data_IF_694174770539
#
_entry.id   IF_694174770539
#
_cell.length_a   1.000
_cell.length_b   1.000
_cell.length_c   1.000
_cell.angle_alpha   90.00
_cell.angle_beta   90.00
_cell.angle_gamma   90.00
#
_symmetry.space_group_name_H-M   'P 1'
#
loop_
_entity.id
_entity.type
_entity.pdbx_description
1 polymer ?
#
# COMPACT_ATOMS: atom_id res chain seq x y z
N UNK A 1 -19.57 -2.86 -14.08
CA UNK A 1 -20.51 -1.75 -14.48
C UNK A 1 -22.32 -1.46 -13.93
N UNK A 2 -22.29 -0.48 -12.88
CA UNK A 2 -23.51 -0.38 -12.31
C UNK A 2 -24.66 0.46 -13.13
N UNK A 3 -25.88 1.07 -13.13
CA UNK A 3 -26.79 0.72 -13.91
C UNK A 3 -26.62 2.67 -13.71
N UNK A 4 -26.19 2.88 -12.57
CA UNK A 4 -26.44 4.23 -11.91
C UNK A 4 -25.15 5.20 -12.66
N UNK A 5 -23.75 4.77 -12.96
CA UNK A 5 -22.79 5.05 -13.74
C UNK A 5 -23.12 5.04 -15.11
N UNK A 6 -23.50 4.07 -15.62
CA UNK A 6 -23.87 3.92 -17.04
C UNK A 6 -24.98 5.07 -17.49
N UNK A 7 -25.93 5.27 -16.31
CA UNK A 7 -26.66 5.89 -17.16
C UNK A 7 -26.48 7.78 -16.90
N UNK A 8 -25.02 7.46 -15.66
CA UNK A 8 -24.70 9.11 -15.57
C UNK A 8 -23.85 9.37 -17.30
N UNK A 9 -23.18 8.17 -17.46
CA UNK A 9 -22.08 8.29 -18.57
C UNK A 9 -23.38 9.00 -19.99
N UNK A 10 -24.70 7.94 -19.91
CA UNK A 10 -25.10 8.27 -21.15
C UNK A 10 -25.86 9.52 -20.81
N UNK A 11 -26.44 10.24 -20.30
CA UNK A 11 -26.65 11.53 -20.26
C UNK A 11 -25.41 12.69 -20.33
N UNK A 12 -24.57 12.48 -19.81
CA UNK A 12 -23.85 13.91 -19.98
C UNK A 12 -22.74 13.23 -21.12
N UNK A 13 -22.28 12.13 -21.87
CA UNK A 13 -21.31 12.20 -22.41
C UNK A 13 -21.98 11.45 -24.25
N UNK A 14 -23.21 10.55 -24.05
CA UNK A 14 -23.91 10.00 -24.55
C UNK A 14 -23.47 8.46 -24.76
N UNK A 15 -24.17 7.62 -25.98
CA UNK A 15 -24.30 6.48 -26.00
C UNK A 15 -23.22 6.14 -26.59
N UNK A 16 -22.24 6.44 -27.05
CA UNK A 16 -20.84 6.35 -27.63
C UNK A 16 -19.51 6.14 -26.60
N UNK A 17 -19.90 6.66 -25.28
CA UNK A 17 -18.95 6.88 -24.26
C UNK A 17 -19.43 5.36 -23.11
N UNK A 18 -20.71 4.99 -23.33
CA UNK A 18 -21.33 3.82 -22.62
C UNK A 18 -20.15 2.93 -23.23
N UNK A 19 -20.39 2.58 -24.19
CA UNK A 19 -19.70 1.57 -25.14
C UNK A 19 -17.95 1.40 -24.82
N UNK A 20 -17.61 2.44 -24.90
CA UNK A 20 -16.20 2.60 -24.34
C UNK A 20 -16.23 2.49 -22.74
N UNK A 21 -16.61 2.92 -22.21
CA UNK A 21 -16.88 2.94 -20.77
C UNK A 21 -16.57 1.06 -20.20
N UNK A 22 -17.82 0.23 -20.92
CA UNK A 22 -18.27 -0.98 -21.05
C UNK A 22 -16.83 -1.85 -21.41
N UNK A 23 -16.40 -1.62 -22.69
CA UNK A 23 -14.76 -1.87 -23.31
C UNK A 23 -13.89 -1.57 -22.50
N UNK A 24 -13.81 -0.61 -21.45
CA UNK A 24 -12.73 -0.74 -20.48
C UNK A 24 -12.81 -1.07 -19.77
N UNK A 25 -13.90 -0.88 -19.07
CA UNK A 25 -13.81 -2.10 -18.05
C UNK A 25 -13.57 -3.69 -17.90
N UNK A 26 -14.32 -4.18 -18.87
CA UNK A 26 -13.97 -5.70 -19.24
C UNK A 26 -12.43 -5.60 -19.77
N UNK A 27 -11.84 -4.79 -20.53
CA UNK A 27 -10.18 -4.74 -21.21
C UNK A 27 -9.81 -5.05 -19.73
N UNK A 28 -9.95 -4.01 -18.53
CA UNK A 28 -9.10 -3.74 -17.36
C UNK A 28 -9.20 -5.03 -16.38
N UNK A 29 -10.52 -5.65 -16.32
CA UNK A 29 -10.71 -7.10 -15.58
C UNK A 29 -9.85 -8.11 -16.34
N UNK A 30 -9.98 -8.08 -17.54
CA UNK A 30 -9.18 -9.23 -18.16
C UNK A 30 -7.75 -9.16 -18.01
N UNK A 31 -7.47 -7.70 -17.85
CA UNK A 31 -5.99 -7.59 -18.35
C UNK A 31 -5.53 -7.79 -16.36
N UNK A 32 -5.96 -7.83 -15.62
CA UNK A 32 -5.85 -7.93 -14.06
C UNK A 32 -4.83 -9.45 -14.14
N UNK A 33 -5.14 -9.81 -15.18
CA UNK A 33 -4.33 -11.71 -14.60
C UNK A 33 -3.02 -11.37 -15.17
N UNK A 34 -1.95 -10.43 -15.63
CA UNK A 34 -0.84 -10.29 -15.79
C UNK A 34 0.00 -8.52 -16.00
N UNK A 35 -0.89 -7.63 -14.85
CA UNK A 35 -0.69 -6.28 -14.79
C UNK A 35 0.37 -5.97 -13.74
N UNK A 36 0.99 -6.17 -13.99
CA UNK A 36 2.51 -6.21 -12.67
C UNK A 36 2.42 -4.99 -11.81
N UNK A 37 2.77 -3.83 -12.99
CA UNK A 37 3.00 -2.48 -12.96
C UNK A 37 1.63 -1.62 -11.97
N UNK A 38 0.52 -2.23 -12.07
CA UNK A 38 -0.65 -1.38 -11.84
C UNK A 38 -0.71 -2.23 -10.35
N UNK A 39 -0.50 -3.54 -9.91
CA UNK A 39 -0.33 -3.78 -8.95
C UNK A 39 0.51 -3.98 -7.92
N UNK A 40 1.52 -3.32 -8.45
CA UNK A 40 3.13 -2.68 -7.55
C UNK A 40 2.35 -1.32 -7.31
N UNK A 41 2.24 -0.52 -8.32
CA UNK A 41 1.82 1.08 -7.71
C UNK A 41 0.93 1.20 -6.74
N UNK A 42 -0.03 -0.29 -6.98
CA UNK A 42 -1.59 -0.33 -6.17
C UNK A 42 -0.85 -0.42 -4.57
N UNK A 43 -0.34 -1.54 -4.53
CA UNK A 43 0.72 -1.83 -3.39
C UNK A 43 1.45 -0.62 -2.55
N UNK A 44 2.27 0.20 -3.09
CA UNK A 44 2.79 1.53 -3.11
C UNK A 44 2.20 2.33 -2.52
N UNK A 45 0.51 2.38 -3.07
CA UNK A 45 -0.33 3.42 -2.82
C UNK A 45 -0.66 3.59 -0.80
N UNK A 46 -0.71 2.15 -1.22
CA UNK A 46 -1.43 1.10 0.46
C UNK A 46 -0.75 1.53 1.33
N UNK A 47 0.79 1.60 1.13
CA UNK A 47 2.05 1.73 1.85
C UNK A 47 2.53 2.99 2.13
N UNK A 48 2.10 3.74 1.16
CA UNK A 48 1.82 6.02 1.28
C UNK A 48 1.27 5.44 2.39
N UNK A 49 -0.78 5.30 2.20
CA UNK A 49 -1.46 5.81 3.20
C UNK A 49 -1.11 5.26 4.30
N UNK A 50 -0.30 4.13 4.50
CA UNK A 50 -0.03 3.04 5.88
C UNK A 50 0.80 3.94 6.61
N UNK A 51 2.22 4.87 5.77
CA UNK A 51 3.13 5.46 6.62
C UNK A 51 2.03 6.93 6.91
N UNK A 52 1.29 7.09 6.22
CA UNK A 52 0.29 8.56 6.56
C UNK A 52 -0.86 8.52 8.11
N UNK A 53 -0.95 7.10 8.28
CA UNK A 53 -1.62 7.20 9.41
C UNK A 53 -0.57 5.97 10.40
N UNK A 54 0.63 6.46 10.53
CA UNK A 54 1.30 5.36 11.33
C UNK A 54 0.92 5.80 12.85
N UNK A 55 1.02 7.04 13.35
CA UNK A 55 0.83 7.38 14.11
C UNK A 55 -0.62 7.49 15.25
N UNK A 56 -1.52 7.26 14.37
CA UNK A 56 -2.89 7.69 14.65
C UNK A 56 -3.90 6.66 13.48
N UNK A 57 -4.97 5.63 13.78
CA UNK A 57 -5.98 5.15 13.23
C UNK A 57 -6.59 6.40 12.28
N UNK A 58 -6.93 6.46 11.15
CA UNK A 58 -7.99 7.52 10.86
C UNK A 58 -9.36 6.89 11.23
N UNK A 59 -10.53 7.34 11.45
CA UNK A 59 -11.33 7.67 11.72
C UNK A 59 -12.50 7.03 10.73
N UNK A 60 -12.81 7.77 9.55
CA UNK A 60 -12.86 6.48 8.39
C UNK A 60 -11.73 6.50 7.28
N UNK A 61 -11.06 4.89 7.75
CA UNK A 61 -10.48 4.44 6.91
C UNK A 61 -10.47 4.90 5.49
N UNK A 62 -9.19 5.31 4.88
CA UNK A 62 -9.23 5.70 3.08
C UNK A 62 -9.42 4.15 2.39
N UNK A 63 -10.66 4.41 1.18
CA UNK A 63 -10.65 3.20 0.93
C UNK A 63 -9.81 3.12 -0.77
N UNK A 64 -9.57 2.05 -1.07
CA UNK A 64 -8.78 1.10 -2.50
C UNK A 64 -9.32 0.31 -3.28
N UNK A 65 -9.75 0.81 -4.64
CA UNK A 65 -10.46 0.09 -5.24
C UNK A 65 -9.31 -0.28 -6.29
N UNK A 66 -9.38 -1.27 -7.13
CA UNK A 66 -8.93 -1.44 -8.20
C UNK A 66 -9.73 -1.84 -9.28
N UNK A 67 -9.50 -1.42 -10.79
CA UNK A 67 -10.29 -1.62 -11.87
C UNK A 67 -11.52 -0.61 -11.51
N UNK A 68 -11.46 0.79 -11.17
CA UNK A 68 -12.83 0.87 -10.68
C UNK A 68 -13.78 1.49 -11.68
N UNK A 69 -14.98 1.79 -11.35
CA UNK A 69 -16.28 2.34 -12.24
C UNK A 69 -15.68 3.59 -13.01
N UNK A 70 -14.98 3.64 -13.65
CA UNK A 70 -14.45 5.13 -13.85
C UNK A 70 -13.37 5.26 -15.41
N UNK A 71 -13.55 6.29 -16.04
CA UNK A 71 -12.76 6.52 -17.21
C UNK A 71 -11.73 6.56 -16.57
N UNK A 72 -10.74 6.78 -15.69
CA UNK A 72 -9.20 6.86 -14.95
C UNK A 72 -9.79 4.97 -13.88
N UNK A 73 -9.28 4.28 -14.22
CA UNK A 73 -9.90 2.79 -13.29
C UNK A 73 -8.85 2.10 -12.50
N UNK A 74 -7.81 2.47 -12.97
CA UNK A 74 -6.27 1.05 -12.90
C UNK A 74 -6.68 1.12 -11.44
N UNK A 75 -6.43 2.17 -10.17
CA UNK A 75 -6.52 1.95 -8.88
C UNK A 75 -7.75 3.80 -8.81
N UNK A 76 -8.26 3.70 -7.85
CA UNK A 76 -9.12 4.31 -7.04
C UNK A 76 -8.78 4.73 -5.59
N UNK A 77 -8.02 5.94 -4.74
CA UNK A 77 -8.51 6.05 -3.63
C UNK A 77 -9.18 7.16 -3.21
N UNK A 78 -9.97 6.71 -2.33
CA UNK A 78 -11.11 7.80 -1.62
C UNK A 78 -10.62 7.80 -0.37
N UNK A 79 -10.79 9.29 0.13
CA UNK A 79 -10.29 9.73 1.56
C UNK A 79 -11.99 10.13 2.27
N UNK A 80 -12.73 9.25 2.81
CA UNK A 80 -13.70 9.64 3.46
C UNK A 80 -14.45 10.73 4.28
N UNK A 81 -13.76 10.87 5.06
CA UNK A 81 -13.37 11.90 5.87
C UNK A 81 -13.21 13.23 5.13
N UNK A 82 -12.65 13.75 3.89
CA UNK A 82 -11.95 15.03 3.23
C UNK A 82 -13.31 14.73 2.27
N UNK A 83 -13.82 13.76 2.06
CA UNK A 83 -14.56 13.28 0.63
C UNK A 83 -13.73 13.84 -0.74
N UNK A 84 -12.61 13.07 -0.41
CA UNK A 84 -11.80 13.62 -1.92
C UNK A 84 -11.51 12.04 -2.49
N UNK A 85 -11.28 12.28 -3.70
CA UNK A 85 -10.87 10.98 -4.56
C UNK A 85 -10.03 11.03 -5.38
N UNK A 86 -9.05 10.61 -5.30
CA UNK A 86 -7.88 9.86 -6.51
C UNK A 86 -8.09 8.97 -7.37
N UNK A 87 -8.33 9.25 -8.63
CA UNK A 87 -7.98 8.29 -9.88
C UNK A 87 -7.10 8.15 -10.80
N UNK A 88 -6.13 6.98 -10.38
CA UNK A 88 -4.83 6.64 -11.21
C UNK A 88 -4.91 6.10 -12.67
N UNK A 89 -4.21 6.24 -13.37
CA UNK A 89 -4.44 5.40 -14.62
C UNK A 89 -2.90 5.68 -14.82
N UNK A 90 -2.38 3.79 -14.62
CA UNK A 90 -0.74 3.69 -15.11
C UNK A 90 -0.53 3.00 -16.46
N UNK A 91 0.59 4.15 -17.01
CA UNK A 91 1.09 3.70 -18.24
C UNK A 91 2.58 3.42 -18.61
N UNK A 92 2.45 2.12 -19.07
CA UNK A 92 3.55 1.92 -18.57
C UNK A 92 4.23 1.36 -20.04
N UNK A 93 4.41 2.34 -20.68
CA UNK A 93 4.63 2.08 -22.47
C UNK A 93 5.74 3.10 -22.61
N UNK A 94 6.76 3.13 -23.72
CA UNK A 94 7.72 3.69 -24.14
C UNK A 94 7.34 5.20 -24.42
N UNK A 95 5.83 5.38 -24.74
CA UNK A 95 5.66 6.86 -25.22
C UNK A 95 4.38 6.96 -25.54
N UNK A 96 3.84 7.11 -23.84
CA UNK A 96 2.51 7.71 -23.89
C UNK A 96 2.49 9.28 -24.13
N UNK A 97 1.31 9.51 -25.18
CA UNK A 97 0.72 10.90 -25.18
C UNK A 97 -0.80 11.30 -24.55
N UNK A 98 -1.31 12.70 -24.57
CA UNK A 98 -2.24 12.95 -24.01
C UNK A 98 -3.33 12.30 -25.10
N UNK A 99 -2.98 12.58 -26.31
CA UNK A 99 -3.72 12.53 -27.57
C UNK A 99 -4.87 13.27 -27.45
N UNK A 100 -5.84 13.34 -28.38
CA UNK A 100 -7.01 14.16 -28.36
C UNK A 100 -8.31 13.49 -28.75
N UNK A 101 -9.36 14.47 -27.91
CA UNK A 101 -10.62 13.91 -27.57
C UNK A 101 -11.12 12.25 -27.53
N UNK A 102 -12.10 11.93 -28.37
CA UNK A 102 -12.78 10.38 -27.66
C UNK A 102 -11.56 9.12 -27.99
N UNK A 103 -11.32 8.56 -27.34
CA UNK A 103 -10.23 7.47 -27.24
C UNK A 103 -8.94 7.66 -26.88
N UNK A 104 -8.76 8.92 -26.54
CA UNK A 104 -7.22 9.34 -25.84
C UNK A 104 -7.05 9.67 -24.59
N UNK A 105 -6.01 9.40 -23.58
CA UNK A 105 -5.74 10.25 -22.49
C UNK A 105 -6.41 10.68 -22.07
N UNK A 106 -6.05 11.92 -22.68
CA UNK A 106 -7.14 13.28 -22.14
C UNK A 106 -8.33 13.02 -22.00
N UNK A 107 -8.70 12.66 -23.42
CA UNK A 107 -10.63 12.45 -23.86
C UNK A 107 -11.31 11.60 -22.06
N UNK A 108 -10.18 10.51 -21.91
CA UNK A 108 -10.95 10.18 -20.72
C UNK A 108 -10.50 10.35 -19.28
N UNK A 109 -9.53 11.72 -19.50
CA UNK A 109 -9.85 12.45 -17.99
C UNK A 109 -10.49 13.20 -18.50
N UNK A 110 -11.23 13.88 -19.42
CA UNK A 110 -12.13 14.75 -19.13
C UNK A 110 -13.63 14.41 -19.11
N UNK A 111 -13.32 12.97 -20.03
CA UNK A 111 -15.09 12.34 -20.11
C UNK A 111 -15.00 12.11 -18.15
N UNK A 112 -14.07 11.60 -17.21
CA UNK A 112 -14.10 11.43 -16.12
C UNK A 112 -14.95 12.51 -15.33
N UNK A 113 -13.62 13.71 -15.42
CA UNK A 113 -14.96 15.02 -14.39
C UNK A 113 -15.96 14.98 -14.75
N UNK A 114 -16.10 14.96 -16.36
CA UNK A 114 -17.64 15.27 -16.58
C UNK A 114 -18.83 14.60 -16.01
N UNK A 115 -18.54 13.03 -16.02
CA UNK A 115 -19.04 12.43 -15.53
C UNK A 115 -19.07 12.42 -13.59
N UNK A 116 -18.34 12.92 -12.77
CA UNK A 116 -18.27 12.92 -11.56
C UNK A 116 -18.90 14.29 -11.50
N UNK A 117 -18.82 15.06 -11.97
CA UNK A 117 -19.58 16.12 -11.79
C UNK A 117 -20.97 16.12 -12.02
N UNK A 118 -21.43 15.50 -13.01
CA UNK A 118 -22.74 14.95 -12.86
C UNK A 118 -23.28 14.31 -11.90
N UNK A 119 -22.48 13.11 -11.52
CA UNK A 119 -22.84 12.48 -10.15
C UNK A 119 -22.99 13.30 -8.72
N UNK A 120 -22.53 14.76 -9.03
CA UNK A 120 -22.24 15.18 -8.05
C UNK A 120 -21.43 14.83 -6.87
N UNK A 121 -20.47 13.91 -7.17
CA UNK A 121 -19.12 14.00 -6.65
C UNK A 121 -18.48 14.90 -6.10
N UNK A 122 -17.85 14.63 -5.06
CA UNK A 122 -16.88 15.41 -4.22
C UNK A 122 -15.44 15.85 -5.20
N UNK A 123 -14.68 16.80 -4.47
CA UNK A 123 -13.11 16.76 -4.70
C UNK A 123 -12.53 15.59 -5.54
N UNK A 124 -11.86 15.53 -6.52
CA UNK A 124 -11.35 14.63 -7.15
C UNK A 124 -9.75 14.88 -8.19
N UNK A 125 -9.17 14.26 -8.12
CA UNK A 125 -7.93 14.25 -8.91
C UNK A 125 -7.35 13.15 -9.50
N UNK A 126 -7.51 13.20 -10.71
CA UNK A 126 -7.11 12.35 -11.94
C UNK A 126 -5.35 12.25 -12.56
N UNK A 127 -4.84 11.20 -11.41
CA UNK A 127 -3.37 11.17 -11.86
C UNK A 127 -2.85 9.73 -13.13
N UNK A 128 -2.19 10.89 -14.01
CA UNK A 128 -1.33 9.71 -14.98
C UNK A 128 -0.11 9.28 -14.79
N UNK A 129 -0.09 7.84 -14.47
CA UNK A 129 1.29 7.40 -13.20
C UNK A 129 2.24 6.73 -15.04
N UNK A 130 3.26 7.26 -15.03
CA UNK A 130 4.46 6.74 -15.50
C UNK A 130 6.09 6.21 -15.51
N UNK A 131 6.35 5.32 -15.80
CA UNK A 131 7.52 4.79 -15.36
C UNK A 131 8.94 5.55 -15.05
N UNK A 132 9.38 6.98 -16.15
CA UNK A 132 10.12 7.59 -16.22
C UNK A 132 9.87 9.09 -15.75
N UNK A 133 10.87 9.56 -15.65
CA UNK A 133 10.83 11.28 -15.03
C UNK A 133 10.56 12.40 -15.90
N UNK A 134 11.69 11.82 -17.25
CA UNK A 134 11.49 12.74 -18.15
C UNK A 134 10.35 12.95 -18.75
N UNK A 135 9.19 11.47 -19.40
CA UNK A 135 8.09 11.60 -19.65
C UNK A 135 6.95 11.96 -18.90
N UNK A 136 7.41 11.97 -17.30
CA UNK A 136 6.72 12.68 -16.80
C UNK A 136 6.56 14.14 -16.90
N UNK A 137 7.57 14.80 -16.66
CA UNK A 137 8.23 16.31 -16.84
C UNK A 137 7.34 16.65 -18.69
N UNK A 138 7.60 15.51 -19.41
CA UNK A 138 6.95 15.88 -21.01
C UNK A 138 5.68 16.11 -20.48
N UNK A 139 4.65 15.19 -20.31
CA UNK A 139 3.55 14.84 -19.67
C UNK A 139 2.92 15.78 -19.02
N UNK A 140 3.51 16.19 -18.38
CA UNK A 140 3.18 17.68 -17.06
C UNK A 140 2.99 19.26 -18.20
N UNK A 141 3.72 19.11 -19.08
CA UNK A 141 4.39 20.49 -19.98
C UNK A 141 2.76 20.41 -20.61
N UNK A 142 3.04 19.04 -21.71
CA UNK A 142 1.88 19.05 -22.91
C UNK A 142 0.55 18.76 -22.23
N UNK A 143 0.25 19.01 -21.23
CA UNK A 143 -0.96 18.44 -20.03
C UNK A 143 -2.60 19.16 -21.30
N UNK A 144 -2.90 18.86 -21.32
CA UNK A 144 -4.47 19.60 -22.08
C UNK A 144 -4.72 20.65 -21.10
N UNK A 145 -4.79 21.86 -21.34
CA UNK A 145 -5.43 23.05 -20.56
C UNK A 145 -6.73 22.52 -20.11
N UNK A 146 -8.06 22.17 -20.55
CA UNK A 146 -9.16 21.54 -20.19
C UNK A 146 -9.45 20.50 -19.18
N UNK A 147 -7.88 19.38 -19.13
CA UNK A 147 -8.11 18.57 -17.66
C UNK A 147 -7.12 18.99 -16.21
N UNK A 148 -6.11 19.86 -16.76
CA UNK A 148 -4.91 20.88 -15.81
C UNK A 148 -5.35 21.36 -14.41
N UNK A 149 -6.65 21.43 -14.24
CA UNK A 149 -7.32 21.93 -12.86
C UNK A 149 -7.56 21.28 -12.25
N UNK A 150 -7.80 19.41 -13.04
CA UNK A 150 -7.85 18.30 -12.16
C UNK A 150 -7.38 16.77 -12.13
N UNK A 151 -6.33 17.50 -12.73
CA UNK A 151 -5.12 16.28 -13.59
C UNK A 151 -3.48 16.44 -12.98
N UNK A 152 -2.99 15.58 -12.77
CA UNK A 152 -1.52 15.36 -12.55
C UNK A 152 -1.11 14.20 -13.26
N UNK A 153 0.24 14.23 -13.34
CA UNK A 153 1.57 13.47 -13.58
C UNK A 153 2.26 12.90 -12.73
N UNK A 154 2.28 11.19 -11.96
CA UNK A 154 3.23 11.48 -11.14
C UNK A 154 4.14 9.91 -12.01
N UNK A 155 5.46 10.24 -11.76
CA UNK A 155 6.61 9.34 -11.77
C UNK A 155 5.98 7.37 -10.46
N UNK A 156 6.37 7.05 -11.26
CA UNK A 156 6.54 5.23 -10.46
C UNK A 156 7.56 4.35 -10.91
N UNK A 157 9.01 4.23 -10.48
CA UNK A 157 9.56 3.28 -11.60
C UNK A 157 8.78 1.85 -12.11
N UNK A 158 9.49 1.35 -12.69
CA UNK A 158 8.77 0.44 -13.22
C UNK A 158 10.41 -0.70 -13.60
N UNK A 159 11.91 -0.39 -13.05
CA UNK A 159 13.05 -0.94 -13.28
C UNK A 159 12.82 -2.92 -14.41
N UNK A 160 12.45 -2.51 -15.80
CA UNK A 160 12.35 -4.24 -16.33
C UNK A 160 11.52 -5.35 -16.21
N UNK A 161 10.77 -4.52 -14.92
CA UNK A 161 9.84 -5.73 -14.04
C UNK A 161 10.64 -5.97 -12.88
N UNK A 162 11.63 -5.47 -12.85
CA UNK A 162 12.34 -5.96 -11.44
C UNK A 162 11.78 -5.10 -9.80
N UNK A 163 11.27 -5.78 -9.42
CA UNK A 163 10.53 -5.36 -7.85
C UNK A 163 12.17 -5.29 -6.78
N UNK A 164 12.84 -5.71 -6.77
CA UNK A 164 14.40 -5.65 -5.98
C UNK A 164 14.80 -4.18 -6.86
N UNK A 165 15.35 -4.33 -7.81
CA UNK A 165 15.46 -2.65 -8.42
C UNK A 165 14.94 -1.69 -8.49
N UNK A 166 13.60 -1.97 -8.20
CA UNK A 166 12.68 -0.61 -7.83
C UNK A 166 12.63 -0.05 -6.65
N UNK A 167 13.00 -1.31 -5.58
CA UNK A 167 13.01 -0.86 -4.18
C UNK A 167 14.63 -0.44 -3.95
N UNK A 168 15.58 -1.11 -4.42
CA UNK A 168 16.70 -0.69 -4.42
C UNK A 168 17.68 0.66 -5.16
N UNK A 169 16.58 0.90 -6.29
CA UNK A 169 17.18 2.31 -7.07
C UNK A 169 16.39 3.45 -6.55
N UNK A 170 15.11 3.49 -6.15
CA UNK A 170 14.28 4.16 -5.86
C UNK A 170 13.92 4.60 -4.26
N UNK A 171 14.54 5.63 -3.51
CA UNK A 171 14.80 6.50 -2.46
C UNK A 171 13.43 6.73 -1.99
N UNK A 172 12.06 6.99 -2.44
CA UNK A 172 11.20 7.70 -2.44
C UNK A 172 9.84 6.28 -1.80
N UNK A 173 10.51 4.94 -2.32
CA UNK A 173 9.72 4.02 -2.50
C UNK A 173 10.23 3.07 -1.37
N UNK A 174 12.17 3.05 -1.07
CA UNK A 174 12.58 2.63 0.08
C UNK A 174 12.26 3.55 1.26
N UNK A 175 12.22 4.59 1.38
CA UNK A 175 11.82 5.30 3.08
C UNK A 175 10.75 5.20 3.46
N UNK A 176 9.35 4.30 2.16
CA UNK A 176 8.33 4.54 2.90
C UNK A 176 8.58 2.85 3.94
N UNK A 177 9.19 2.18 3.09
CA UNK A 177 8.74 0.45 3.49
C UNK A 177 9.52 0.13 4.44
N UNK A 178 10.78 1.10 4.68
CA UNK A 178 11.65 1.39 6.00
C UNK A 178 10.65 1.47 7.07
N UNK A 179 9.83 2.50 7.02
CA UNK A 179 8.56 2.69 8.12
C UNK A 179 8.04 2.23 8.29
N UNK A 180 7.83 0.83 7.98
CA UNK A 180 6.24 -0.17 7.76
C UNK A 180 7.61 -1.38 8.69
N UNK A 181 8.62 -1.66 7.84
CA UNK A 181 9.95 -2.61 8.19
C UNK A 181 9.41 -2.51 9.88
N UNK A 182 9.85 -4.12 10.13
CA UNK A 182 9.89 -4.96 11.70
C UNK A 182 10.76 -4.18 12.43
N UNK A 183 12.17 -3.57 11.72
CA UNK A 183 13.28 -3.31 12.40
C UNK A 183 13.80 -1.93 11.90
N UNK A 184 14.40 -1.20 12.24
CA UNK A 184 15.12 0.12 11.81
C UNK A 184 16.11 -0.14 10.93
N UNK A 185 16.77 -1.51 10.65
CA UNK A 185 17.71 -1.96 9.86
C UNK A 185 17.30 -3.19 8.95
N UNK A 186 16.10 -2.79 8.66
CA UNK A 186 15.45 -4.42 7.50
C UNK A 186 16.39 -3.89 6.41
N UNK A 187 16.68 -5.54 5.59
CA UNK A 187 17.20 -5.86 4.64
C UNK A 187 16.64 -5.51 3.52
N UNK A 188 16.93 -5.21 2.21
CA UNK A 188 16.33 -4.76 1.17
C UNK A 188 15.52 -5.93 0.86
N UNK A 189 15.24 -6.97 1.42
CA UNK A 189 15.04 -8.53 0.52
C UNK A 189 13.73 -8.08 1.92
N UNK A 190 13.71 -7.83 3.06
CA UNK A 190 12.32 -7.58 3.69
C UNK A 190 11.93 -6.35 3.48
N UNK A 191 12.40 -5.27 2.61
CA UNK A 191 11.17 -4.64 2.51
C UNK A 191 10.86 -4.53 0.85
N UNK A 192 11.65 -5.54 -0.14
CA UNK A 192 11.04 -6.00 -1.10
C UNK A 192 9.52 -7.12 -0.78
N UNK A 193 9.46 -7.97 0.11
CA UNK A 193 9.04 -8.82 0.57
C UNK A 193 7.45 -7.79 1.37
N UNK A 194 7.67 -6.91 2.09
CA UNK A 194 6.77 -5.88 2.68
C UNK A 194 5.88 -5.31 0.83
N UNK A 195 6.59 -5.03 0.23
CA UNK A 195 5.76 -4.78 -1.21
C UNK A 195 5.12 -5.99 -1.65
N UNK A 196 5.64 -6.54 -1.86
CA UNK A 196 4.69 -8.39 -2.14
C UNK A 196 3.88 -8.70 -1.17
N UNK A 197 3.63 -8.25 -0.12
CA UNK A 197 2.30 -8.99 0.55
C UNK A 197 1.22 -7.86 0.89
N UNK A 198 1.86 -6.23 0.92
CA UNK A 198 0.60 -5.97 0.68
C UNK A 198 0.10 -5.85 -1.16
N UNK A 199 0.17 -6.10 -2.32
CA UNK A 199 0.39 -6.42 -3.30
C UNK A 199 -0.46 -7.74 -3.23
N UNK A 200 -0.42 -8.69 -2.49
CA UNK A 200 -1.09 -9.81 -2.37
C UNK A 200 -2.33 -9.33 -1.43
N UNK A 201 -2.56 -8.39 -0.71
CA UNK A 201 -3.53 -7.96 0.18
C UNK A 201 -4.65 -7.55 -0.68
N UNK A 202 -3.95 -6.98 -1.61
CA UNK A 202 -4.98 -6.05 -2.28
C UNK A 202 -5.73 -6.61 -3.61
N UNK A 203 -4.58 -7.28 -4.28
CA UNK A 203 -5.29 -8.81 -5.40
C UNK A 203 -6.40 -9.45 -4.77
N UNK A 204 -6.33 -9.99 -3.27
CA UNK A 204 -7.43 -10.72 -2.82
C UNK A 204 -8.63 -10.35 -2.63
N UNK A 205 -8.76 -8.63 -2.93
CA UNK A 205 -9.86 -8.10 -2.78
C UNK A 205 -10.96 -8.30 -3.74
N UNK A 206 -12.37 -8.46 -3.70
CA UNK A 206 -13.39 -8.12 -4.84
C UNK A 206 -13.67 -6.78 -4.54
N UNK A 207 -13.60 -5.48 -4.83
CA UNK A 207 -13.98 -4.61 -5.01
C UNK A 207 -13.04 -3.45 -4.49
N UNK A 208 -13.80 -2.52 -3.86
CA UNK A 208 -12.90 -1.43 -2.40
C UNK A 208 -12.80 -2.39 -1.14
N UNK A 209 -11.77 -1.97 -0.57
CA UNK A 209 -11.14 -2.51 0.46
C UNK A 209 -10.59 -1.08 1.24
N UNK A 210 -10.88 -1.12 2.72
CA UNK A 210 -10.66 -0.33 3.71
C UNK A 210 -9.42 -0.67 3.69
N UNK A 211 -8.26 0.75 4.36
CA UNK A 211 -6.74 0.10 4.18
C UNK A 211 -6.46 -0.28 5.67
N UNK A 212 -7.09 -0.67 6.84
CA UNK A 212 -6.74 -1.29 8.01
C UNK A 212 -6.91 -2.75 7.82
N UNK A 213 -7.93 -3.05 7.15
CA UNK A 213 -8.86 -4.60 6.17
C UNK A 213 -7.33 -5.00 5.65
N UNK A 214 -7.10 -4.05 4.60
CA UNK A 214 -5.82 -4.51 4.19
C UNK A 214 -4.41 -4.60 4.37
N UNK A 215 -4.47 -3.66 5.60
CA UNK A 215 -3.22 -3.83 6.20
C UNK A 215 -3.06 -5.27 7.52
N UNK A 216 -4.12 -5.33 7.83
CA UNK A 216 -4.96 -6.86 9.05
C UNK A 216 -4.67 -8.28 8.01
N UNK A 217 -4.97 -7.90 6.93
CA UNK A 217 -4.71 -9.44 5.86
C UNK A 217 -3.38 -9.34 5.42
N UNK A 218 -2.16 -8.41 5.12
CA UNK A 218 -1.23 -8.30 4.79
C UNK A 218 -0.38 -8.82 5.76
N UNK A 219 -0.76 -8.42 7.49
CA UNK A 219 0.06 -9.14 8.43
C UNK A 219 -0.54 -10.07 8.73
N UNK A 220 -1.52 -10.79 8.62
CA UNK A 220 -1.61 -12.07 8.80
C UNK A 220 -1.22 -13.02 7.71
N UNK A 221 -1.25 -12.92 6.58
CA UNK A 221 -0.56 -13.30 5.71
C UNK A 221 0.70 -13.81 5.41
N UNK A 222 1.65 -12.76 6.63
CA UNK A 222 3.30 -13.03 6.77
C UNK A 222 3.28 -12.27 7.78
N UNK A 223 3.04 -13.19 8.93
CA UNK A 223 3.13 -12.68 10.25
C UNK A 223 4.67 -12.07 9.83
N UNK A 224 5.47 -10.94 11.41
CA UNK A 224 6.87 -10.56 11.01
C UNK A 224 7.18 -10.19 10.28
N UNK A 225 6.44 -9.71 9.03
CA UNK A 225 7.14 -8.88 8.15
C UNK A 225 6.61 -7.32 7.89
N UNK A 226 5.52 -6.80 8.62
CA UNK A 226 5.28 -5.71 8.56
C UNK A 226 4.73 -5.13 10.17
N UNK A 227 5.13 -4.31 10.61
CA UNK A 227 5.40 -3.51 11.70
C UNK A 227 3.91 -3.78 11.98
N UNK A 228 3.55 -3.76 13.55
CA UNK A 228 2.20 -3.22 13.73
C UNK A 228 2.10 -1.90 14.64
N UNK A 229 1.55 -1.17 13.83
CA UNK A 229 1.48 0.23 14.20
C UNK A 229 1.13 0.54 15.47
N UNK A 230 1.66 1.86 15.88
CA UNK A 230 1.88 2.27 17.42
C UNK A 230 0.65 2.14 18.22
N UNK A 231 -0.54 2.63 17.42
CA UNK A 231 -1.90 2.67 17.49
C UNK A 231 -2.41 0.81 17.66
N UNK A 232 -2.05 0.04 17.09
CA UNK A 232 -2.10 -1.45 17.38
C UNK A 232 -1.38 -1.80 18.88
N UNK A 233 -0.30 -0.82 19.04
CA UNK A 233 0.58 -1.21 20.28
C UNK A 233 -0.23 -0.74 21.44
N UNK A 234 -0.50 0.03 21.23
CA UNK A 234 -1.29 0.49 22.76
C UNK A 234 -1.69 -0.15 24.01
N UNK A 235 -1.51 0.47 25.27
CA UNK A 235 -1.37 -0.22 26.62
C UNK A 235 -0.59 -1.39 26.71
N UNK A 236 0.11 -1.83 25.62
CA UNK A 236 0.73 -2.90 25.07
C UNK A 236 2.20 -3.08 26.63
N UNK A 237 2.20 -3.62 27.27
CA UNK A 237 3.29 -3.84 28.14
C UNK A 237 3.71 -5.09 28.45
N UNK A 238 5.40 -5.97 28.48
CA UNK A 238 5.81 -7.12 28.90
C UNK A 238 5.14 -7.58 29.93
N UNK A 239 4.76 -8.63 30.08
CA UNK A 239 4.49 -9.33 30.96
C UNK A 239 6.22 -9.28 32.31
N UNK A 240 5.39 -9.01 33.80
CA UNK A 240 6.59 -7.92 34.76
C UNK A 240 7.41 -9.61 34.70
N UNK A 241 7.11 -11.19 35.00
CA UNK A 241 7.45 -11.99 35.36
C UNK A 241 8.57 -12.34 34.23
N UNK A 242 8.15 -11.92 32.97
CA UNK A 242 9.08 -12.33 32.22
C UNK A 242 9.94 -11.66 32.27
N UNK A 243 10.31 -10.04 32.24
CA UNK A 243 11.21 -9.66 32.85
C UNK A 243 11.97 -9.25 33.37
N UNK A 244 11.56 -9.87 34.81
CA UNK A 244 11.94 -10.66 35.92
C UNK A 244 13.39 -11.92 35.43
N UNK A 245 12.98 -12.42 34.44
CA UNK A 245 13.48 -13.62 34.00
C UNK A 245 14.63 -12.80 33.54
N UNK A 246 14.03 -12.07 32.12
CA UNK A 246 14.93 -11.80 31.49
C UNK A 246 16.28 -10.67 32.17
N UNK A 247 15.47 -9.92 33.40
CA UNK A 247 16.54 -8.73 33.74
C UNK A 247 17.86 -9.70 34.50
N UNK A 248 17.93 -10.98 34.82
CA UNK A 248 18.59 -11.45 35.57
C UNK A 248 20.07 -12.29 34.74
N UNK A 249 19.64 -12.62 33.39
CA UNK A 249 20.70 -12.82 32.50
C UNK A 249 21.46 -11.81 32.27
N UNK A 250 22.91 -12.55 32.71
CA UNK A 250 23.84 -10.95 32.33
C UNK A 250 23.99 -10.76 30.92
N UNK A 251 24.19 -9.51 30.64
CA UNK A 251 24.79 -9.13 29.18
C UNK A 251 23.58 -9.17 28.18
N UNK A 252 22.59 -9.59 28.30
CA UNK A 252 21.19 -9.33 27.73
C UNK A 252 20.22 -7.81 27.57
N UNK A 253 20.62 -7.42 26.49
CA UNK A 253 19.59 -6.17 26.30
C UNK A 253 18.58 -6.72 25.45
N UNK A 254 17.46 -5.73 25.61
CA UNK A 254 16.09 -6.51 24.84
C UNK A 254 15.50 -5.44 24.86
N UNK A 255 14.31 -4.87 24.12
CA UNK A 255 13.17 -3.89 23.61
C UNK A 255 12.09 -4.73 22.71
N UNK A 256 10.39 -4.08 23.19
CA UNK A 256 9.85 -3.56 22.16
C UNK A 256 9.60 -2.64 21.06
N UNK A 257 9.39 -2.93 20.16
CA UNK A 257 10.03 -2.05 18.79
C UNK A 257 8.93 -2.33 17.80
N UNK A 258 8.15 -1.62 17.41
CA UNK A 258 7.74 -1.66 15.84
C UNK A 258 6.53 -2.62 16.01
N UNK A 259 6.16 -3.33 17.18
CA UNK A 259 5.59 -4.69 17.85
C UNK A 259 6.20 -5.78 17.67
N UNK A 260 7.53 -5.73 17.59
CA UNK A 260 8.32 -7.18 18.11
C UNK A 260 8.94 -6.92 18.88
N UNK A 261 9.50 -8.11 19.43
CA UNK A 261 10.60 -8.42 20.73
C UNK A 261 11.59 -8.46 19.78
N UNK A 262 12.87 -7.03 20.70
CA UNK A 262 14.11 -7.75 19.97
C UNK A 262 14.89 -7.90 21.48
N UNK A 263 16.38 -8.40 20.88
CA UNK A 263 16.98 -9.13 21.81
C UNK A 263 18.68 -8.83 21.20
N UNK A 264 19.37 -8.19 22.18
CA UNK A 264 21.07 -8.46 22.24
C UNK A 264 21.97 -8.89 22.90
N UNK A 265 23.18 -9.76 22.70
CA UNK A 265 23.80 -10.62 24.19
C UNK A 265 25.00 -10.80 23.14
N UNK A 266 26.25 -10.86 23.93
CA UNK A 266 27.39 -11.61 23.28
C UNK A 266 27.60 -11.19 21.86
N UNK A 267 27.25 -9.76 21.54
CA UNK A 267 27.56 -9.21 20.10
C UNK A 267 26.54 -9.72 19.11
N UNK A 268 25.88 -10.48 19.05
CA UNK A 268 24.59 -11.07 18.42
C UNK A 268 22.99 -10.30 18.64
N UNK A 269 22.33 -10.42 17.50
CA UNK A 269 21.19 -9.77 17.56
C UNK A 269 20.15 -10.20 16.96
N UNK A 270 19.11 -10.15 17.64
CA UNK A 270 17.69 -11.13 17.02
C UNK A 270 16.32 -10.44 17.41
N UNK A 271 15.39 -10.59 16.52
CA UNK A 271 14.00 -10.30 16.24
C UNK A 271 13.40 -11.61 16.97
N UNK A 272 12.01 -11.54 17.81
CA UNK A 272 11.53 -12.71 18.15
C UNK A 272 10.48 -12.47 16.78
N UNK A 273 10.23 -13.76 15.68
CA UNK A 273 9.76 -13.69 14.25
C UNK A 273 7.97 -13.29 14.74
N UNK A 274 7.19 -13.66 15.64
CA UNK A 274 5.98 -13.47 16.11
C UNK A 274 5.74 -11.81 16.58
N UNK A 275 4.74 -10.93 15.97
CA UNK A 275 4.49 -9.73 16.66
C UNK A 275 4.18 -10.22 18.34
N UNK A 276 4.77 -9.71 19.50
CA UNK A 276 4.43 -9.51 21.06
C UNK A 276 2.62 -9.38 21.18
N UNK A 277 1.65 -8.97 20.21
CA UNK A 277 0.20 -9.47 20.69
C UNK A 277 -0.17 -11.04 19.77
N UNK A 278 0.86 -11.56 19.24
CA UNK A 278 0.26 -13.27 18.58
C UNK A 278 0.35 -14.19 20.38
N UNK A 279 -0.85 -15.01 19.94
CA UNK A 279 -0.90 -16.43 20.73
C UNK A 279 0.75 -17.10 20.76
N UNK A 280 1.78 -16.97 19.78
CA UNK A 280 2.71 -17.43 19.22
C UNK A 280 3.99 -16.65 20.78
N UNK A 281 3.71 -15.66 20.48
CA UNK A 281 4.66 -14.85 21.78
C UNK A 281 4.42 -15.20 22.98
N UNK A 282 3.13 -15.32 23.10
CA UNK A 282 2.51 -15.53 24.57
C UNK A 282 2.82 -16.86 24.89
N UNK A 283 2.97 -17.93 24.08
CA UNK A 283 3.44 -19.02 24.21
C UNK A 283 5.32 -19.40 24.85
N UNK A 284 5.69 -17.95 24.00
CA UNK A 284 7.21 -18.04 23.89
C UNK A 284 7.49 -17.45 25.29
N UNK A 285 6.92 -16.18 25.47
CA UNK A 285 6.73 -15.79 27.31
C UNK A 285 6.70 -16.76 28.30
N UNK A 286 5.53 -17.44 28.05
CA UNK A 286 5.47 -18.73 29.13
C UNK A 286 6.33 -19.66 29.63
N UNK A 287 6.90 -19.76 27.72
CA UNK A 287 8.50 -20.94 28.57
C UNK A 287 8.94 -20.66 28.80
N UNK A 288 9.67 -19.36 28.61
CA UNK A 288 10.67 -18.50 29.47
C UNK A 288 11.21 -18.30 30.50
N UNK A 289 9.78 -18.21 30.95
CA UNK A 289 9.01 -17.92 32.72
C UNK A 289 9.55 -19.38 33.06
N UNK A 290 8.67 -20.37 32.41
CA UNK A 290 8.36 -21.46 33.19
C UNK A 290 9.97 -22.51 33.52
N UNK A 291 10.58 -21.59 32.20
CA UNK A 291 12.05 -22.67 32.22
C UNK A 291 13.43 -21.64 32.91
N UNK A 292 12.91 -20.37 33.18
CA UNK A 292 13.53 -19.56 34.29
C UNK A 292 15.24 -19.91 33.74
N UNK A 293 15.84 -19.27 31.78
CA UNK A 293 16.95 -19.61 31.63
C UNK A 293 17.66 -18.50 32.72
N UNK A 294 19.15 -18.77 33.06
CA UNK A 294 20.47 -18.08 33.82
C UNK A 294 21.17 -17.74 33.36
N UNK A 295 21.46 -18.02 31.89
CA UNK A 295 22.60 -17.40 30.70
C UNK A 295 21.76 -17.11 30.25
N UNK A 296 22.53 -16.13 28.41
CA UNK A 296 22.22 -16.10 27.00
C UNK A 296 21.96 -17.50 26.34
N UNK A 297 22.49 -18.54 26.70
CA UNK A 297 22.77 -19.74 25.95
C UNK A 297 21.62 -20.53 26.37
N UNK A 298 21.24 -20.64 27.81
CA UNK A 298 20.09 -21.16 27.86
C UNK A 298 18.94 -20.60 27.36
N UNK A 299 18.64 -19.11 27.59
CA UNK A 299 17.62 -18.45 26.72
C UNK A 299 17.46 -18.14 25.22
N UNK A 300 18.68 -18.28 24.69
CA UNK A 300 18.85 -18.53 23.00
C UNK A 300 18.06 -19.89 22.63
N UNK A 301 17.98 -21.22 23.60
CA UNK A 301 17.67 -22.30 23.14
C UNK A 301 16.21 -21.85 23.42
N UNK A 302 15.40 -21.08 24.24
CA UNK A 302 14.08 -20.71 23.91
C UNK A 302 13.41 -19.85 22.77
N UNK A 303 14.49 -19.57 21.74
CA UNK A 303 13.82 -18.44 20.51
C UNK A 303 13.09 -19.29 19.75
#
# INVERSE_FOLDING_TARGET
>A
MSKTFEAAVAQCLGTQWVQRASHKHRGGRNGQKGACYEDFFAAFKLAELLVQHIDAPPVDPPMMQQQAEAFVDDLQVTQPDAQEHHYYQCKNVASPSWGQGYGSVAGDFEAHARVSSHMGQGQFTTCLVVPDPGLCHLLTQTMPSTITSHSEVQVFPYADGSLNRMVLEHPPIRDVLEKLAPSDAASDDVLVHILLVLGAAITKMSGAGDMLALLGHAQAVSPGMIRLMPWQMDGFALDPDFRAVLDRIEGLEYAVSRGFFHWKALGSSGMYPADCRSEEFSRFVRRVIRVSPRDFDAFEEQL
#
